data_IF_942500653075
#
_entry.id   IF_942500653075
#
_cell.length_a   1.000
_cell.length_b   1.000
_cell.length_c   1.000
_cell.angle_alpha   90.00
_cell.angle_beta   90.00
_cell.angle_gamma   90.00
#
_symmetry.space_group_name_H-M   'P 1'
#
loop_
_entity.id
_entity.type
_entity.pdbx_description
1 polymer ?
#
# COMPACT_ATOMS: atom_id res chain seq x y z
N UNK A 1 28.65 -73.43 25.41
CA UNK A 1 26.90 -73.35 25.79
C UNK A 1 26.31 -72.03 25.84
N UNK A 2 25.91 -71.06 24.55
CA UNK A 2 24.59 -71.17 24.46
C UNK A 2 23.66 -70.79 25.61
N UNK A 3 23.16 -69.31 26.01
CA UNK A 3 22.03 -68.84 25.32
C UNK A 3 21.82 -67.66 25.56
N UNK A 4 21.16 -67.08 24.23
CA UNK A 4 20.41 -65.47 24.67
C UNK A 4 19.39 -65.33 25.59
N UNK A 5 19.22 -64.09 25.88
CA UNK A 5 18.04 -63.57 25.96
C UNK A 5 17.83 -62.50 25.77
N UNK A 6 17.06 -61.80 24.91
CA UNK A 6 16.83 -60.72 23.49
C UNK A 6 16.10 -59.85 24.68
N UNK A 7 16.06 -58.70 25.19
CA UNK A 7 15.09 -57.34 25.46
C UNK A 7 15.15 -56.19 24.78
N UNK A 8 14.14 -56.25 24.16
CA UNK A 8 13.81 -54.75 22.87
C UNK A 8 13.12 -53.91 24.01
N UNK A 9 12.95 -52.98 24.26
CA UNK A 9 12.60 -52.09 24.87
C UNK A 9 12.87 -50.44 24.58
N UNK A 10 11.91 -49.87 23.10
CA UNK A 10 11.33 -48.63 23.17
C UNK A 10 12.55 -47.41 23.15
N UNK A 11 13.32 -47.33 21.75
CA UNK A 11 13.55 -46.24 20.71
C UNK A 11 12.24 -45.31 21.26
N UNK A 12 12.38 -44.28 21.91
CA UNK A 12 11.24 -43.34 21.78
C UNK A 12 11.65 -42.18 20.69
N UNK A 13 11.56 -41.66 19.54
CA UNK A 13 11.81 -41.21 18.77
C UNK A 13 11.16 -39.89 19.45
N UNK A 14 11.06 -39.08 20.10
CA UNK A 14 11.15 -38.06 20.66
C UNK A 14 11.53 -36.96 19.20
N UNK A 15 10.47 -36.96 18.26
CA UNK A 15 10.43 -36.27 17.34
C UNK A 15 10.15 -34.70 18.32
N UNK A 16 10.88 -33.82 19.12
CA UNK A 16 10.65 -32.62 19.57
C UNK A 16 10.46 -31.57 18.32
N UNK A 17 9.63 -30.97 18.37
CA UNK A 17 9.41 -29.97 17.47
C UNK A 17 10.42 -29.02 18.55
N UNK A 18 11.47 -28.62 18.20
CA UNK A 18 13.04 -28.08 18.59
C UNK A 18 12.39 -26.38 18.28
N UNK A 19 11.54 -26.09 18.96
CA UNK A 19 11.83 -24.51 19.37
C UNK A 19 13.23 -23.84 18.95
N UNK A 20 13.76 -23.62 18.51
CA UNK A 20 15.00 -22.98 18.09
C UNK A 20 14.81 -21.99 19.04
N UNK A 21 16.11 -21.50 19.62
CA UNK A 21 16.12 -20.33 20.68
C UNK A 21 16.33 -18.71 19.84
N UNK A 22 15.34 -17.56 20.73
CA UNK A 22 15.60 -16.61 19.84
C UNK A 22 16.81 -15.94 19.97
N UNK A 23 17.96 -16.55 20.75
CA UNK A 23 19.11 -15.76 20.56
C UNK A 23 20.49 -16.67 20.77
N UNK A 24 21.22 -16.63 20.66
CA UNK A 24 22.89 -17.35 19.85
C UNK A 24 23.43 -17.45 18.28
N UNK A 25 24.42 -18.41 18.52
CA UNK A 25 24.88 -18.60 16.80
C UNK A 25 24.43 -19.19 16.18
N UNK A 26 24.55 -19.52 14.91
CA UNK A 26 23.61 -19.96 13.66
C UNK A 26 24.84 -20.27 12.91
N UNK A 27 24.47 -21.17 11.95
CA UNK A 27 25.08 -21.31 10.74
C UNK A 27 24.08 -21.92 9.18
N UNK A 28 25.13 -21.37 8.48
CA UNK A 28 24.17 -21.47 6.80
C UNK A 28 24.35 -22.22 5.85
N UNK A 29 24.70 -23.67 5.87
CA UNK A 29 24.75 -24.53 4.83
C UNK A 29 24.19 -24.40 3.24
N UNK A 30 25.00 -23.67 2.21
CA UNK A 30 24.13 -22.99 1.18
C UNK A 30 25.25 -23.74 0.36
N UNK A 31 23.69 -24.17 -0.85
CA UNK A 31 24.23 -25.20 -2.26
C UNK A 31 23.08 -24.42 -3.23
N UNK A 32 24.02 -23.85 -4.34
CA UNK A 32 23.25 -22.89 -5.09
C UNK A 32 23.96 -23.86 -6.27
N UNK A 33 23.02 -24.44 -7.54
CA UNK A 33 23.36 -24.84 -8.73
C UNK A 33 23.40 -23.47 -9.47
N UNK A 34 24.66 -23.14 -10.30
CA UNK A 34 24.92 -21.78 -11.32
C UNK A 34 25.21 -20.71 -10.62
N UNK A 35 25.65 -20.97 -9.87
CA UNK A 35 26.03 -19.77 -8.88
C UNK A 35 27.50 -19.39 -9.28
N UNK A 36 27.64 -18.17 -9.63
CA UNK A 36 28.83 -17.47 -10.33
C UNK A 36 30.54 -17.54 -8.72
N UNK A 37 31.19 -17.79 -9.14
CA UNK A 37 32.61 -17.55 -8.35
C UNK A 37 32.84 -16.56 -8.11
N UNK A 38 32.02 -15.52 -6.79
CA UNK A 38 32.14 -14.48 -6.47
C UNK A 38 32.14 -14.27 -4.78
N UNK A 39 32.14 -13.22 -4.41
CA UNK A 39 31.86 -13.23 -2.74
C UNK A 39 30.52 -13.15 -2.41
N UNK A 40 30.05 -13.58 -1.61
CA UNK A 40 28.32 -13.64 -0.84
C UNK A 40 28.65 -13.03 0.38
N UNK A 41 27.52 -12.27 0.69
CA UNK A 41 27.70 -11.53 2.14
C UNK A 41 26.24 -11.72 2.41
N UNK A 42 26.41 -12.16 3.76
CA UNK A 42 25.11 -12.15 4.93
C UNK A 42 25.08 -10.58 5.33
N UNK A 43 23.92 -10.01 5.14
CA UNK A 43 23.67 -8.88 5.82
C UNK A 43 22.35 -9.27 6.40
N UNK A 44 22.55 -8.56 7.78
CA UNK A 44 21.30 -7.99 8.86
C UNK A 44 20.60 -6.65 7.65
N UNK A 45 19.58 -6.69 7.91
CA UNK A 45 18.29 -5.57 7.59
C UNK A 45 17.89 -4.80 8.73
N UNK A 46 18.89 -4.32 9.44
CA UNK A 46 18.84 -3.50 10.56
C UNK A 46 18.00 -1.77 10.24
N UNK A 47 17.70 -1.28 11.15
CA UNK A 47 16.75 0.17 10.90
C UNK A 47 17.32 1.08 10.29
N UNK A 48 18.93 1.31 10.31
CA UNK A 48 19.97 2.24 9.95
C UNK A 48 20.77 1.51 8.47
N UNK A 49 20.02 0.62 8.23
CA UNK A 49 20.54 0.34 6.78
C UNK A 49 20.73 -1.74 6.72
N UNK A 50 21.59 -1.90 5.74
CA UNK A 50 22.12 -3.54 5.66
C UNK A 50 23.59 -3.60 6.79
N UNK A 51 23.73 -4.17 7.34
CA UNK A 51 24.63 -4.81 8.43
C UNK A 51 25.21 -5.85 7.78
N UNK A 52 26.73 -5.99 7.77
CA UNK A 52 27.15 -7.11 6.92
C UNK A 52 28.00 -8.20 8.48
N UNK A 53 27.10 -8.94 8.32
CA UNK A 53 26.98 -10.00 10.02
C UNK A 53 28.27 -10.64 9.00
N UNK A 54 28.37 -11.64 8.04
CA UNK A 54 29.33 -12.29 7.77
C UNK A 54 29.74 -12.45 6.00
N UNK A 55 31.01 -12.90 5.30
CA UNK A 55 31.49 -12.85 3.98
C UNK A 55 32.03 -13.86 3.90
N UNK A 56 31.98 -14.81 2.59
CA UNK A 56 32.54 -15.65 2.11
C UNK A 56 32.38 -15.76 0.90
N UNK A 57 32.72 -16.83 -0.24
CA UNK A 57 32.96 -16.79 -1.85
C UNK A 57 32.20 -18.46 -1.96
N UNK A 58 31.93 -18.02 -3.00
CA UNK A 58 31.48 -19.57 -3.90
C UNK A 58 33.08 -20.07 -4.52
N UNK A 59 33.65 -20.90 -4.20
CA UNK A 59 35.07 -21.09 -4.53
C UNK A 59 34.95 -22.24 -6.00
N UNK A 60 34.20 -22.83 -5.52
CA UNK A 60 33.81 -24.03 -6.98
C UNK A 60 32.56 -23.81 -7.76
N UNK A 61 32.19 -24.72 -8.69
CA UNK A 61 31.01 -25.16 -9.51
C UNK A 61 30.09 -25.79 -8.92
N UNK A 62 30.66 -26.51 -7.33
CA UNK A 62 30.01 -27.35 -6.89
C UNK A 62 29.16 -26.25 -5.89
N UNK A 63 29.15 -24.50 -5.90
CA UNK A 63 27.96 -23.55 -5.77
C UNK A 63 27.56 -23.77 -3.78
N UNK A 64 28.55 -24.37 -3.55
CA UNK A 64 29.04 -25.04 -1.91
C UNK A 64 29.42 -23.41 -1.29
N UNK A 65 28.62 -22.93 -0.46
CA UNK A 65 29.39 -21.67 0.64
C UNK A 65 28.48 -21.98 2.54
N UNK A 66 29.43 -22.04 3.04
CA UNK A 66 28.41 -21.47 4.45
C UNK A 66 28.93 -20.08 5.28
N UNK A 67 27.78 -19.61 5.66
CA UNK A 67 27.72 -18.22 6.47
C UNK A 67 27.71 -18.77 7.71
N UNK A 68 27.78 -17.65 8.91
CA UNK A 68 27.75 -17.84 10.14
C UNK A 68 27.50 -16.87 10.74
N UNK A 69 27.11 -16.73 11.90
CA UNK A 69 26.88 -15.44 13.17
C UNK A 69 26.01 -15.37 14.12
N UNK A 70 25.59 -14.58 14.72
CA UNK A 70 24.98 -14.72 16.20
C UNK A 70 23.90 -13.56 15.90
N UNK A 71 22.70 -14.15 16.33
CA UNK A 71 21.25 -13.13 16.42
C UNK A 71 20.95 -12.87 18.45
N UNK A 72 20.81 -11.76 18.02
CA UNK A 72 20.41 -11.23 19.82
C UNK A 72 18.78 -11.17 19.95
N UNK A 73 17.70 -11.52 18.86
CA UNK A 73 16.48 -11.76 18.46
C UNK A 73 16.19 -12.42 17.16
N UNK A 74 15.17 -13.03 17.08
CA UNK A 74 14.59 -13.02 15.15
C UNK A 74 14.89 -11.91 14.68
N UNK A 75 15.50 -11.82 13.20
CA UNK A 75 15.58 -11.05 12.56
C UNK A 75 15.57 -11.20 10.99
N UNK A 76 15.25 -10.02 10.10
CA UNK A 76 15.10 -10.59 8.50
C UNK A 76 16.70 -10.01 8.42
N UNK A 77 17.03 -11.19 7.64
CA UNK A 77 18.55 -10.91 7.08
C UNK A 77 18.81 -10.71 5.31
N UNK A 78 19.60 -11.14 4.51
CA UNK A 78 20.06 -11.26 3.50
C UNK A 78 21.32 -11.94 2.97
N UNK A 79 21.23 -12.91 2.24
CA UNK A 79 22.70 -13.14 1.32
C UNK A 79 21.99 -12.98 0.26
N UNK A 80 23.32 -11.79 0.10
CA UNK A 80 23.27 -10.76 -1.14
C UNK A 80 24.58 -11.17 -2.03
N UNK A 81 24.51 -11.09 -3.60
CA UNK A 81 25.56 -12.07 -4.23
C UNK A 81 26.23 -10.13 -4.99
N UNK A 82 27.16 -10.43 -5.59
CA UNK A 82 27.82 -8.83 -6.41
C UNK A 82 27.43 -8.06 -7.20
N UNK A 83 26.47 -9.30 -8.03
CA UNK A 83 25.37 -8.46 -9.03
C UNK A 83 23.90 -7.39 -8.57
N UNK A 84 24.51 -7.25 -6.53
CA UNK A 84 22.71 -7.44 -6.17
C UNK A 84 21.57 -8.29 -5.99
N UNK A 85 22.03 -9.67 -6.68
CA UNK A 85 20.79 -10.93 -6.43
C UNK A 85 20.79 -10.52 -4.90
N UNK A 86 19.97 -11.43 -4.22
CA UNK A 86 20.09 -11.98 -2.99
C UNK A 86 18.34 -13.06 -2.91
N UNK A 87 19.10 -13.35 -1.67
CA UNK A 87 17.58 -14.46 -0.64
C UNK A 87 17.33 -13.82 0.62
N UNK A 88 16.16 -13.73 0.91
CA UNK A 88 15.58 -12.97 1.53
C UNK A 88 15.52 -14.17 2.80
N UNK A 89 15.88 -13.92 4.12
CA UNK A 89 16.15 -14.70 4.75
C UNK A 89 15.01 -14.65 6.65
N UNK A 90 14.65 -15.40 7.15
CA UNK A 90 14.46 -15.15 8.61
C UNK A 90 15.27 -16.06 9.89
N UNK A 91 15.89 -15.30 10.12
CA UNK A 91 16.77 -15.99 11.48
C UNK A 91 16.82 -15.55 12.59
N UNK A 92 16.85 -17.11 13.57
CA UNK A 92 17.10 -17.13 14.75
C UNK A 92 18.05 -18.00 15.05
N UNK A 93 18.34 -18.24 16.28
CA UNK A 93 19.37 -19.01 16.50
C UNK A 93 19.43 -20.61 16.18
N UNK A 94 19.93 -21.01 15.30
CA UNK A 94 20.00 -22.86 14.91
C UNK A 94 20.65 -22.91 13.72
N UNK A 95 20.69 -23.89 13.29
CA UNK A 95 21.82 -24.93 12.17
C UNK A 95 20.76 -24.63 10.97
N UNK A 96 20.84 -23.82 9.61
CA UNK A 96 20.13 -24.53 8.79
C UNK A 96 20.68 -24.51 7.45
N UNK A 97 19.78 -25.19 6.25
CA UNK A 97 20.53 -25.51 5.27
C UNK A 97 19.62 -24.79 4.09
N UNK A 98 20.26 -24.70 2.99
CA UNK A 98 19.36 -24.10 1.62
C UNK A 98 19.89 -24.63 0.83
N UNK A 99 19.10 -25.00 -0.19
CA UNK A 99 19.36 -25.92 -1.86
C UNK A 99 18.87 -25.09 -2.54
N UNK A 100 19.09 -24.58 -3.58
CA UNK A 100 18.51 -24.33 -5.13
C UNK A 100 18.67 -24.21 -6.56
N UNK A 101 18.56 -22.71 -7.08
CA UNK A 101 19.44 -23.12 -8.12
C UNK A 101 19.71 -20.97 -8.46
N UNK A 102 20.80 -20.71 -8.79
CA UNK A 102 20.94 -19.32 -8.64
C UNK A 102 20.23 -18.14 -9.76
N UNK A 103 20.04 -18.79 -10.53
CA UNK A 103 18.43 -18.41 -11.64
C UNK A 103 17.26 -18.30 -11.34
N UNK A 104 16.84 -19.57 -10.08
CA UNK A 104 15.68 -18.81 -9.60
C UNK A 104 15.59 -18.92 -7.88
N UNK A 105 16.50 -17.81 -7.37
CA UNK A 105 16.33 -17.41 -5.58
C UNK A 105 15.77 -17.40 -4.89
N UNK A 106 14.34 -17.14 -5.54
CA UNK A 106 12.88 -17.13 -5.19
C UNK A 106 12.64 -18.78 -4.45
N UNK A 107 13.01 -19.59 -5.56
CA UNK A 107 12.53 -20.97 -5.12
C UNK A 107 13.83 -21.79 -4.79
N UNK A 108 14.20 -21.81 -3.62
CA UNK A 108 14.69 -22.76 -2.68
C UNK A 108 14.16 -23.71 -1.69
N UNK A 109 14.75 -24.56 -1.61
CA UNK A 109 14.64 -25.48 -0.20
C UNK A 109 15.69 -24.92 0.53
N UNK A 110 14.63 -25.30 1.81
CA UNK A 110 15.18 -24.64 3.60
C UNK A 110 14.38 -25.55 4.35
N UNK A 111 15.91 -25.85 4.84
CA UNK A 111 15.55 -26.79 6.18
C UNK A 111 16.33 -26.41 7.88
N UNK A 112 15.89 -26.42 8.78
CA UNK A 112 16.52 -25.65 9.94
C UNK A 112 15.42 -24.67 10.54
N UNK A 113 15.17 -23.41 9.39
CA UNK A 113 14.15 -22.57 9.77
C UNK A 113 13.01 -22.12 9.14
N UNK A 114 12.34 -22.36 9.97
CA UNK A 114 10.67 -22.00 9.96
C UNK A 114 10.28 -20.61 9.67
N UNK A 115 11.04 -19.94 10.08
CA UNK A 115 10.81 -17.63 9.50
C UNK A 115 10.73 -18.19 7.93
N UNK A 116 12.54 -18.29 7.47
CA UNK A 116 12.60 -18.57 5.82
C UNK A 116 11.87 -19.11 5.16
N UNK A 117 11.50 -20.41 5.93
CA UNK A 117 10.49 -21.11 4.92
C UNK A 117 9.06 -20.62 4.77
N UNK A 118 8.63 -20.12 5.53
CA UNK A 118 7.39 -19.37 5.53
C UNK A 118 7.60 -17.78 4.88
N UNK A 119 8.93 -17.26 5.00
CA UNK A 119 8.98 -16.13 4.21
C UNK A 119 9.29 -16.60 2.35
N UNK A 120 9.72 -17.77 2.05
CA UNK A 120 9.82 -18.06 1.15
C UNK A 120 8.59 -18.42 0.49
N UNK A 121 7.16 -19.17 1.46
CA UNK A 121 6.18 -19.39 0.74
C UNK A 121 5.44 -17.79 0.60
N UNK A 122 5.50 -16.74 0.95
CA UNK A 122 5.23 -15.31 0.79
C UNK A 122 5.43 -14.81 0.01
N UNK A 123 7.02 -15.28 -0.59
CA UNK A 123 7.85 -14.55 -1.68
C UNK A 123 7.47 -14.75 -3.29
N UNK A 124 6.90 -16.22 -3.02
CA UNK A 124 6.28 -17.10 -3.87
C UNK A 124 5.32 -16.94 -4.58
N UNK A 125 4.27 -16.83 -3.05
CA UNK A 125 2.88 -16.00 -3.65
C UNK A 125 2.80 -15.17 -4.06
N UNK A 126 3.75 -14.08 -3.82
CA UNK A 126 3.55 -12.68 -4.35
C UNK A 126 4.11 -12.68 -5.98
N UNK A 127 5.26 -13.50 -6.54
CA UNK A 127 5.74 -13.78 -7.62
C UNK A 127 4.55 -14.24 -8.31
N UNK A 128 3.92 -15.10 -7.97
CA UNK A 128 3.20 -15.95 -8.71
C UNK A 128 1.47 -14.67 -9.00
N UNK A 129 1.04 -13.94 -7.79
CA UNK A 129 0.15 -13.22 -8.16
C UNK A 129 0.36 -11.77 -8.65
N UNK A 130 1.61 -11.25 -8.82
CA UNK A 130 2.59 -10.06 -9.46
C UNK A 130 2.53 -10.51 -10.78
N UNK A 131 2.65 -12.10 -11.65
CA UNK A 131 2.36 -12.08 -12.74
C UNK A 131 1.06 -12.37 -13.15
N UNK A 132 0.67 -12.63 -12.73
CA UNK A 132 -0.91 -12.81 -12.89
C UNK A 132 -2.06 -11.48 -13.07
N UNK A 133 -1.59 -10.70 -12.27
CA UNK A 133 -2.03 -9.16 -12.01
C UNK A 133 -1.51 -8.51 -13.43
N UNK A 134 -0.40 -8.52 -13.66
CA UNK A 134 0.46 -8.09 -14.92
C UNK A 134 -0.30 -8.28 -15.93
N UNK A 135 -0.66 -9.84 -15.94
CA UNK A 135 -1.34 -9.96 -17.59
C UNK A 135 -2.99 -9.30 -17.40
N UNK A 136 -3.54 -9.05 -16.07
CA UNK A 136 -4.91 -8.77 -16.10
C UNK A 136 -5.02 -7.13 -16.98
N UNK A 137 -3.57 -6.47 -15.51
CA UNK A 137 -3.77 -5.28 -16.15
C UNK A 137 -3.18 -4.89 -18.26
N UNK A 138 -2.64 -5.81 -18.47
CA UNK A 138 -2.09 -5.67 -20.05
C UNK A 138 -3.39 -5.47 -20.45
N UNK A 139 -4.54 -6.76 -20.34
CA UNK A 139 -5.75 -7.13 -21.16
C UNK A 139 -6.78 -5.79 -20.95
N UNK A 140 -6.82 -5.13 -19.31
CA UNK A 140 -7.26 -3.93 -19.35
C UNK A 140 -7.00 -3.43 -20.50
N UNK A 141 -6.14 -3.02 -20.56
CA UNK A 141 -5.46 -1.87 -21.25
C UNK A 141 -5.45 -2.09 -22.83
N UNK A 142 -5.38 -3.05 -22.74
CA UNK A 142 -5.94 -4.05 -24.77
C UNK A 142 -6.64 -3.71 -24.81
N UNK A 143 -7.63 -3.88 -24.30
CA UNK A 143 -9.16 -3.71 -24.33
C UNK A 143 -10.27 -2.29 -24.22
N UNK A 144 -9.29 -1.17 -22.78
CA UNK A 144 -9.46 0.07 -23.56
C UNK A 144 -8.71 0.56 -24.79
N UNK A 145 -7.82 0.45 -24.97
CA UNK A 145 -7.08 0.98 -26.60
C UNK A 145 -8.08 0.27 -27.59
N UNK A 146 -9.05 -0.69 -27.64
CA UNK A 146 -9.77 -1.56 -28.78
C UNK A 146 -11.22 -0.69 -28.51
N UNK A 147 -11.47 0.50 -27.81
CA UNK A 147 -12.65 0.90 -27.17
C UNK A 147 -13.85 -0.31 -27.13
N UNK A 148 -13.73 -1.60 -26.52
CA UNK A 148 -14.72 -2.72 -26.26
C UNK A 148 -15.82 -2.03 -25.31
N UNK A 149 -16.86 -2.87 -25.15
CA UNK A 149 -18.39 -2.43 -24.44
C UNK A 149 -17.44 -1.73 -22.66
N UNK A 150 -18.03 -1.45 -22.17
CA UNK A 150 -17.92 -0.86 -20.94
C UNK A 150 -18.21 -2.28 -20.15
N UNK A 151 -19.41 -3.00 -20.41
CA UNK A 151 -19.70 -4.02 -19.42
C UNK A 151 -18.61 -5.16 -19.62
N UNK A 152 -17.77 -5.74 -20.60
CA UNK A 152 -16.05 -6.41 -20.60
C UNK A 152 -15.14 -5.54 -20.13
N UNK A 153 -14.73 -3.93 -19.56
CA UNK A 153 -14.01 -3.46 -19.05
C UNK A 153 -14.36 -3.52 -17.71
N UNK A 154 -15.88 -3.59 -17.18
CA UNK A 154 -15.83 -3.03 -15.67
C UNK A 154 -16.01 -4.84 -15.26
N UNK A 155 -16.54 -6.00 -15.94
CA UNK A 155 -16.00 -7.19 -15.46
C UNK A 155 -14.49 -7.77 -15.11
N UNK A 156 -13.83 -7.18 -16.16
CA UNK A 156 -12.27 -7.16 -15.88
C UNK A 156 -11.73 -6.41 -15.06
N UNK A 157 -12.23 -5.48 -14.63
CA UNK A 157 -11.90 -4.34 -13.21
C UNK A 157 -12.25 -5.08 -12.07
N UNK A 158 -13.33 -5.74 -12.09
CA UNK A 158 -14.24 -6.19 -11.15
C UNK A 158 -13.29 -8.12 -10.67
N UNK A 159 -13.06 -8.28 -11.44
CA UNK A 159 -11.90 -9.52 -11.63
C UNK A 159 -10.64 -9.25 -11.20
N UNK A 160 -10.13 -7.73 -11.56
CA UNK A 160 -8.44 -7.73 -10.62
C UNK A 160 -8.89 -7.43 -9.30
N UNK A 161 -9.90 -6.39 -8.86
CA UNK A 161 -10.03 -5.81 -7.80
C UNK A 161 -9.96 -6.92 -6.38
N UNK A 162 -10.96 -8.46 -6.92
CA UNK A 162 -11.24 -9.17 -6.01
C UNK A 162 -9.80 -10.16 -6.19
N UNK A 163 -9.09 -10.31 -7.48
CA UNK A 163 -7.83 -10.76 -7.27
C UNK A 163 -6.80 -10.29 -6.23
N UNK A 164 -6.77 -8.86 -6.15
CA UNK A 164 -5.97 -8.11 -5.22
C UNK A 164 -6.77 -8.20 -3.84
N UNK A 165 -7.67 -8.18 -3.60
CA UNK A 165 -8.46 -8.45 -2.51
C UNK A 165 -7.91 -9.99 -1.94
N UNK A 166 -8.22 -11.18 -2.52
CA UNK A 166 -7.57 -12.21 -2.43
C UNK A 166 -5.95 -12.10 -2.15
N UNK A 167 -4.99 -11.69 -2.88
CA UNK A 167 -3.82 -11.90 -2.69
C UNK A 167 -3.84 -10.73 -1.22
N UNK A 168 -4.49 -9.67 -0.72
CA UNK A 168 -4.31 -9.08 0.41
C UNK A 168 -4.45 -10.00 1.71
N UNK A 169 -5.65 -10.40 1.58
CA UNK A 169 -5.95 -11.53 2.70
C UNK A 169 -4.95 -12.57 3.11
N UNK A 170 -4.48 -13.10 2.10
CA UNK A 170 -3.43 -14.00 2.05
C UNK A 170 -2.62 -13.46 3.01
N UNK A 171 -1.88 -12.43 2.70
CA UNK A 171 -0.80 -11.92 3.64
C UNK A 171 -1.21 -11.38 5.14
N UNK A 172 -2.74 -10.96 5.31
CA UNK A 172 -3.19 -10.44 6.36
C UNK A 172 -3.04 -11.59 7.15
N UNK A 173 -3.62 -13.08 6.79
CA UNK A 173 -3.55 -14.03 7.28
C UNK A 173 -2.52 -14.91 7.73
N UNK A 174 -1.60 -15.20 6.61
CA UNK A 174 -0.45 -15.34 6.67
C UNK A 174 0.48 -14.94 8.42
N UNK A 175 0.50 -13.38 8.39
CA UNK A 175 0.74 -12.45 9.30
C UNK A 175 0.09 -12.75 10.67
N UNK A 176 -1.13 -13.36 10.68
CA UNK A 176 -1.97 -13.42 11.82
C UNK A 176 -1.76 -14.66 12.60
N UNK A 177 -0.84 -16.15 11.00
CA UNK A 177 -1.27 -17.26 11.81
C UNK A 177 0.04 -17.49 12.27
N UNK A 178 1.15 -17.28 11.52
CA UNK A 178 2.73 -17.30 12.33
C UNK A 178 3.16 -17.49 13.30
N UNK A 179 3.72 -18.21 13.41
CA UNK A 179 4.14 -17.97 15.29
C UNK A 179 5.89 -17.55 15.12
N UNK A 180 6.34 -16.57 14.34
CA UNK A 180 7.25 -16.20 13.72
C UNK A 180 7.41 -14.39 13.98
N UNK A 181 7.88 -13.54 14.50
CA UNK A 181 7.88 -12.39 14.59
C UNK A 181 8.31 -11.38 13.05
N UNK A 182 9.46 -12.08 12.45
CA UNK A 182 9.71 -11.50 11.33
C UNK A 182 9.07 -12.02 10.04
N UNK A 183 8.25 -12.85 9.95
CA UNK A 183 7.36 -13.50 9.12
C UNK A 183 6.27 -13.03 8.72
N UNK A 184 5.59 -12.84 9.49
CA UNK A 184 4.46 -11.61 10.56
C UNK A 184 4.53 -10.37 9.98
N UNK A 185 5.84 -9.59 10.15
CA UNK A 185 6.39 -8.34 9.77
C UNK A 185 6.20 -8.43 8.37
N UNK A 186 7.25 -9.06 7.56
CA UNK A 186 7.66 -9.52 6.06
C UNK A 186 5.89 -9.54 5.40
N UNK A 187 4.88 -10.18 6.50
CA UNK A 187 3.72 -10.75 5.60
C UNK A 187 3.16 -9.20 5.20
N UNK A 188 3.25 -8.29 6.17
CA UNK A 188 2.26 -7.04 6.45
C UNK A 188 2.70 -6.18 5.71
N UNK A 189 4.31 -5.87 5.47
CA UNK A 189 4.92 -5.36 4.24
C UNK A 189 4.39 -5.38 2.83
N UNK A 190 3.85 -6.80 2.35
CA UNK A 190 3.57 -7.53 1.35
C UNK A 190 1.83 -7.15 1.31
N UNK A 191 0.99 -6.58 2.24
CA UNK A 191 0.00 -6.54 2.24
C UNK A 191 0.00 -4.32 1.73
N UNK A 192 -0.70 -4.52 0.60
CA UNK A 192 -1.00 -3.06 0.23
C UNK A 192 -2.26 -2.45 -0.01
N UNK A 193 -2.67 -1.19 1.60
CA UNK A 193 -3.76 -0.58 1.68
C UNK A 193 -3.53 0.50 0.45
N UNK A 194 -5.18 0.58 0.10
CA UNK A 194 -5.42 1.69 -1.24
C UNK A 194 -5.04 2.98 -0.59
N UNK A 195 -5.10 3.43 0.92
CA UNK A 195 -5.02 5.03 1.01
C UNK A 195 -5.13 4.48 2.73
N UNK A 196 -4.27 6.10 3.46
CA UNK A 196 -3.94 5.89 5.03
C UNK A 196 -5.41 5.58 5.72
N UNK A 197 -6.75 5.87 5.37
CA UNK A 197 -7.61 5.15 6.02
C UNK A 197 -8.06 3.95 5.96
N UNK A 198 -8.13 3.16 4.91
CA UNK A 198 -8.09 2.14 4.87
C UNK A 198 -6.54 1.15 5.95
N UNK A 199 -5.72 1.63 5.65
CA UNK A 199 -4.86 0.86 6.71
C UNK A 199 -4.76 1.27 8.19
N UNK A 200 -5.48 2.43 8.67
CA UNK A 200 -5.84 2.89 9.52
C UNK A 200 -6.95 2.23 10.60
N UNK A 201 -7.89 1.74 9.47
CA UNK A 201 -9.21 1.09 9.92
C UNK A 201 -8.90 -0.49 10.12
N UNK A 202 -7.75 -0.96 9.38
CA UNK A 202 -7.15 -2.18 9.52
C UNK A 202 -5.98 -2.21 10.48
N UNK A 203 -6.12 -0.80 11.85
CA UNK A 203 -4.81 -0.67 12.73
C UNK A 203 -5.15 -1.94 13.68
N UNK A 204 -6.26 -3.03 13.58
CA UNK A 204 -6.54 -3.89 14.82
C UNK A 204 -5.68 -5.73 14.48
N UNK A 205 -5.55 -5.22 13.15
CA UNK A 205 -4.34 -6.10 12.56
C UNK A 205 -2.88 -6.13 13.08
N UNK A 206 -2.33 -5.04 13.48
CA UNK A 206 -0.80 -5.07 14.21
C UNK A 206 -0.81 -5.07 15.13
N UNK A 207 -2.02 -4.43 15.93
CA UNK A 207 -2.15 -4.61 17.67
C UNK A 207 -1.94 -5.91 17.98
N UNK A 208 -2.94 -6.92 17.38
CA UNK A 208 -3.02 -8.93 17.38
C UNK A 208 -1.13 -9.31 17.46
N UNK A 209 -0.41 -8.96 16.23
CA UNK A 209 0.62 -8.85 16.19
C UNK A 209 1.58 -8.51 17.10
N UNK A 210 1.56 -7.24 17.61
CA UNK A 210 2.15 -6.41 18.66
C UNK A 210 1.91 -7.34 20.11
N UNK A 211 1.04 -7.54 20.21
CA UNK A 211 0.27 -8.09 21.52
C UNK A 211 0.69 -10.24 21.54
N UNK A 212 1.45 -10.48 20.24
CA UNK A 212 1.90 -11.85 20.11
C UNK A 212 3.19 -11.71 20.35
N UNK A 213 4.09 -10.27 19.77
CA UNK A 213 5.43 -10.09 19.58
C UNK A 213 5.93 -9.19 20.30
N UNK A 214 5.58 -8.55 21.83
CA UNK A 214 5.47 -7.25 22.40
C UNK A 214 6.82 -6.97 22.62
N UNK A 215 8.42 -8.22 22.61
CA UNK A 215 9.81 -7.90 22.39
C UNK A 215 10.37 -7.02 21.41
N UNK A 216 9.83 -8.00 20.40
CA UNK A 216 10.47 -7.88 19.08
C UNK A 216 10.81 -6.50 18.21
N UNK A 217 12.00 -6.53 18.34
CA UNK A 217 12.62 -4.75 17.87
C UNK A 217 11.65 -4.39 16.42
N UNK A 218 11.65 -5.35 15.14
CA UNK A 218 10.47 -5.13 14.02
C UNK A 218 9.23 -4.52 14.18
N UNK A 219 8.69 -6.00 15.47
CA UNK A 219 7.22 -5.27 15.78
C UNK A 219 7.00 -4.21 16.38
N UNK A 220 7.93 -3.35 17.14
CA UNK A 220 7.73 -2.08 17.78
C UNK A 220 8.38 -0.90 16.47
N UNK A 221 8.71 -1.21 15.56
CA UNK A 221 8.82 -0.16 14.58
C UNK A 221 7.88 -0.31 14.00
N UNK A 222 7.13 -1.32 13.46
CA UNK A 222 6.18 -1.58 12.56
C UNK A 222 4.67 -0.92 13.63
N UNK A 223 4.83 -1.03 14.59
CA UNK A 223 4.09 -0.07 15.52
C UNK A 223 4.13 1.51 15.51
N UNK A 224 5.05 1.73 15.63
CA UNK A 224 6.20 3.23 15.68
C UNK A 224 5.29 3.78 14.02
N UNK A 225 5.47 3.01 13.24
CA UNK A 225 4.87 3.56 11.97
C UNK A 225 3.14 4.09 11.70
N UNK A 226 2.68 2.66 12.71
CA UNK A 226 0.94 2.62 12.93
C UNK A 226 0.68 4.41 13.50
N UNK A 227 1.41 4.52 14.60
CA UNK A 227 1.52 5.66 15.32
C UNK A 227 1.83 6.88 14.62
N UNK A 228 2.78 7.17 13.99
CA UNK A 228 3.12 8.03 12.80
C UNK A 228 2.07 8.23 11.67
N UNK A 229 1.65 7.07 10.90
CA UNK A 229 0.27 7.28 10.03
C UNK A 229 -1.05 7.89 11.15
N UNK A 230 -1.54 7.35 12.53
CA UNK A 230 -2.44 8.35 12.85
C UNK A 230 -2.32 9.50 13.13
N UNK A 231 -0.88 10.11 13.40
CA UNK A 231 -0.34 11.12 13.71
C UNK A 231 -0.48 12.28 12.75
N UNK A 232 -0.44 11.85 11.28
CA UNK A 232 -0.15 12.12 10.01
C UNK A 232 -1.83 12.29 9.67
N UNK A 233 -2.46 11.23 9.87
CA UNK A 233 -3.98 11.38 9.66
C UNK A 233 -4.81 12.81 10.56
N UNK A 234 -4.16 12.78 11.67
CA UNK A 234 -5.00 13.71 12.98
C UNK A 234 -4.73 15.44 12.21
N UNK A 235 -3.32 15.36 12.23
CA UNK A 235 -2.73 16.97 11.31
C UNK A 235 -3.11 16.87 10.35
N UNK A 236 -3.54 15.54 9.18
CA UNK A 236 -3.95 16.27 8.27
C UNK A 236 -5.76 16.77 8.32
N UNK A 237 -6.37 16.06 8.73
CA UNK A 237 -7.87 16.21 9.52
C UNK A 237 -7.84 17.80 10.26
N UNK A 238 -6.57 18.19 10.67
CA UNK A 238 -6.84 19.23 11.79
C UNK A 238 -6.19 20.95 10.52
N UNK A 239 -5.55 20.53 9.50
CA UNK A 239 -5.21 21.35 8.35
C UNK A 239 -6.21 21.69 7.08
N UNK A 240 -7.15 20.17 6.92
CA UNK A 240 -7.54 20.05 5.41
C UNK A 240 -8.86 20.81 5.59
N UNK A 241 -9.76 20.53 4.57
CA UNK A 241 -10.92 21.34 4.43
C UNK A 241 -12.47 20.98 5.57
N UNK A 242 -11.77 19.84 5.79
CA UNK A 242 -12.69 19.34 7.05
C UNK A 242 -12.59 20.37 8.71
N UNK A 243 -11.41 20.54 8.52
CA UNK A 243 -11.07 21.48 9.94
C UNK A 243 -11.75 23.02 9.29
N UNK A 244 -12.47 23.39 8.15
CA UNK A 244 -12.34 24.72 8.02
C UNK A 244 -14.05 24.84 7.83
N UNK A 245 -15.12 23.50 8.16
CA UNK A 245 -16.46 23.28 8.34
C UNK A 245 -16.57 24.19 9.67
N UNK A 246 -17.53 25.26 9.42
CA UNK A 246 -18.08 25.79 10.30
C UNK A 246 -17.70 27.64 10.55
N UNK A 247 -16.27 27.56 9.53
CA UNK A 247 -15.62 29.03 9.09
C UNK A 247 -16.51 29.23 7.75
N UNK A 248 -15.97 30.55 7.46
CA UNK A 248 -16.04 31.36 6.49
C UNK A 248 -14.90 30.98 5.48
N UNK A 249 -15.62 30.56 4.00
CA UNK A 249 -14.51 30.13 2.98
C UNK A 249 -13.57 31.19 2.85
N UNK A 250 -12.30 31.39 2.80
CA UNK A 250 -11.96 32.12 2.03
C UNK A 250 -11.98 32.30 0.72
N UNK A 251 -11.71 33.69 -0.09
CA UNK A 251 -12.26 33.97 -0.98
C UNK A 251 -10.99 33.74 -1.78
N UNK A 252 -10.96 33.41 -3.24
CA UNK A 252 -10.04 32.75 -4.01
C UNK A 252 -10.29 33.60 -5.77
N UNK A 253 -9.53 34.33 -6.42
CA UNK A 253 -9.76 34.82 -7.54
C UNK A 253 -8.94 33.77 -8.68
N UNK A 254 -9.67 32.85 -9.16
CA UNK A 254 -8.63 32.27 -10.66
C UNK A 254 -9.53 32.78 -12.24
N UNK A 255 -8.70 32.40 -13.17
CA UNK A 255 -9.19 32.62 -14.91
C UNK A 255 -9.67 31.34 -14.88
N UNK A 256 -11.17 31.90 -15.83
CA UNK A 256 -12.23 30.71 -16.19
C UNK A 256 -11.39 30.31 -17.36
N UNK A 257 -11.98 29.07 -18.49
CA UNK A 257 -11.43 28.86 -19.68
C UNK A 257 -11.51 30.38 -21.10
N UNK A 258 -12.09 31.25 -20.74
CA UNK A 258 -12.10 31.93 -21.23
C UNK A 258 -10.72 33.50 -20.85
N UNK A 259 -10.02 32.96 -19.97
CA UNK A 259 -9.42 33.89 -19.19
C UNK A 259 -9.88 35.17 -18.28
N UNK A 260 -11.46 34.92 -17.79
CA UNK A 260 -12.05 36.10 -16.85
C UNK A 260 -11.71 35.47 -15.65
N UNK A 261 -11.59 36.30 -14.72
CA UNK A 261 -11.48 36.37 -13.59
C UNK A 261 -12.53 35.83 -12.66
N UNK A 262 -12.63 34.78 -11.94
CA UNK A 262 -13.87 34.06 -11.05
C UNK A 262 -13.46 34.25 -9.51
N UNK A 263 -14.18 34.84 -9.08
CA UNK A 263 -14.30 34.51 -7.42
C UNK A 263 -14.87 33.68 -6.94
N UNK A 264 -14.66 33.36 -5.92
CA UNK A 264 -15.80 32.64 -5.13
C UNK A 264 -16.27 33.48 -4.44
N UNK A 265 -17.01 34.85 -3.92
CA UNK A 265 -17.73 35.44 -3.53
C UNK A 265 -18.07 35.64 -4.50
N UNK A 266 -18.20 35.57 -5.96
CA UNK A 266 -19.26 36.24 -6.91
C UNK A 266 -20.46 35.38 -7.05
N UNK A 267 -20.40 33.76 -5.92
CA UNK A 267 -21.29 33.06 -6.01
C UNK A 267 -22.44 33.39 -4.39
N UNK A 268 -21.96 34.22 -4.20
CA UNK A 268 -22.41 34.98 -2.61
C UNK A 268 -24.31 34.70 -3.00
N UNK A 269 -24.91 33.81 -1.97
CA UNK A 269 -26.39 33.79 -2.12
C UNK A 269 -26.82 32.40 -2.63
N UNK A 270 -25.88 31.88 -3.21
CA UNK A 270 -26.26 30.17 -3.51
C UNK A 270 -25.70 29.46 -2.54
N UNK A 271 -26.30 27.88 -2.48
CA UNK A 271 -25.26 27.34 -2.03
C UNK A 271 -23.85 26.47 -3.15
N UNK A 272 -22.90 26.65 -2.93
CA UNK A 272 -22.09 26.29 -4.04
C UNK A 272 -20.67 24.67 -3.55
N UNK A 273 -20.98 24.18 -4.43
CA UNK A 273 -19.85 23.10 -4.03
C UNK A 273 -18.81 23.32 -4.79
N UNK A 274 -17.19 23.80 -4.32
CA UNK A 274 -16.17 24.05 -4.10
C UNK A 274 -15.74 22.68 -4.70
N UNK A 275 -15.02 22.15 -6.02
CA UNK A 275 -14.60 21.15 -6.55
C UNK A 275 -13.27 20.93 -6.68
N UNK A 276 -12.13 20.36 -6.69
CA UNK A 276 -10.96 20.31 -6.82
C UNK A 276 -10.77 19.19 -7.13
N UNK A 277 -10.32 19.58 -8.43
CA UNK A 277 -9.88 18.27 -9.28
C UNK A 277 -9.07 18.42 -10.40
N UNK A 278 -8.71 17.47 -11.37
CA UNK A 278 -7.91 17.99 -12.02
C UNK A 278 -8.14 16.31 -13.64
N UNK A 279 -7.27 16.88 -14.68
CA UNK A 279 -8.46 15.98 -16.03
C UNK A 279 -7.21 14.70 -15.78
N UNK A 280 -6.24 14.70 -14.77
CA UNK A 280 -5.30 13.50 -15.04
C UNK A 280 -5.49 12.39 -13.36
N UNK A 281 -7.17 13.02 -12.67
CA UNK A 281 -7.15 12.61 -11.58
C UNK A 281 -7.73 11.00 -11.68
N UNK A 282 -8.03 10.17 -11.85
CA UNK A 282 -8.59 8.76 -12.07
C UNK A 282 -9.86 8.99 -11.09
N UNK A 283 -9.89 9.28 -9.73
CA UNK A 283 -10.47 9.05 -8.68
C UNK A 283 -11.42 10.05 -8.97
N UNK A 284 -11.25 11.07 -9.41
CA UNK A 284 -11.98 12.43 -9.51
C UNK A 284 -12.97 12.20 -10.51
N UNK A 285 -11.71 11.79 -11.54
CA UNK A 285 -13.49 11.02 -12.88
C UNK A 285 -14.18 10.39 -12.79
N UNK A 286 -13.44 9.54 -11.60
CA UNK A 286 -14.92 8.53 -11.46
C UNK A 286 -15.82 9.05 -10.89
N UNK A 287 -15.72 9.95 -9.72
CA UNK A 287 -16.62 10.58 -9.00
C UNK A 287 -17.80 11.33 -9.92
N UNK A 288 -16.97 11.96 -10.85
CA UNK A 288 -17.65 12.79 -11.94
C UNK A 288 -19.15 12.77 -12.24
N UNK A 289 -19.73 11.50 -12.28
CA UNK A 289 -20.75 11.23 -13.09
C UNK A 289 -22.22 11.43 -11.79
N UNK A 290 -21.04 11.20 -10.47
CA UNK A 290 -22.29 11.65 -9.05
C UNK A 290 -22.35 13.08 -8.75
N UNK A 291 -21.46 13.92 -9.20
CA UNK A 291 -20.97 15.49 -9.14
C UNK A 291 -22.55 15.56 -10.27
N UNK A 292 -22.36 15.40 -11.23
CA UNK A 292 -23.21 15.21 -12.65
C UNK A 292 -24.84 15.24 -12.20
N UNK A 293 -24.93 14.61 -11.57
CA UNK A 293 -26.13 13.77 -10.98
C UNK A 293 -26.82 14.97 -10.06
N UNK A 294 -26.19 15.30 -9.17
CA UNK A 294 -26.52 16.32 -7.90
C UNK A 294 -26.79 17.24 -8.60
N UNK A 295 -25.99 17.92 -9.39
CA UNK A 295 -25.77 19.29 -10.06
C UNK A 295 -27.23 19.63 -10.99
N UNK A 296 -27.43 18.44 -11.87
CA UNK A 296 -28.68 18.16 -12.77
C UNK A 296 -29.72 17.84 -11.43
N UNK A 297 -30.03 17.81 -10.72
CA UNK A 297 -31.26 17.35 -9.35
C UNK A 297 -30.83 18.57 -8.74
N UNK A 298 -30.67 19.70 -8.53
CA UNK A 298 -30.53 20.61 -7.69
C UNK A 298 -30.17 21.95 -8.20
N UNK A 299 -29.56 22.28 -9.21
CA UNK A 299 -29.16 23.51 -9.84
C UNK A 299 -30.82 24.69 -9.73
N UNK A 300 -31.65 24.03 -10.18
CA UNK A 300 -33.26 24.85 -9.60
C UNK A 300 -33.21 25.13 -8.18
N UNK A 301 -32.42 24.86 -7.29
CA UNK A 301 -33.21 24.79 -5.67
C UNK A 301 -31.52 26.01 -5.40
N UNK A 302 -31.06 26.74 -6.01
CA UNK A 302 -30.36 27.55 -5.26
C UNK A 302 -28.65 27.04 -5.05
N UNK A 303 -28.69 26.15 -5.80
CA UNK A 303 -27.71 25.77 -6.23
C UNK A 303 -26.83 25.72 -7.56
N UNK A 304 -25.07 25.89 -6.91
CA UNK A 304 -24.29 25.74 -8.10
C UNK A 304 -23.10 25.21 -7.67
N UNK A 305 -22.25 24.73 -8.90
CA UNK A 305 -20.85 24.40 -8.73
C UNK A 305 -19.49 25.16 -9.09
N UNK A 306 -18.72 25.09 -8.16
CA UNK A 306 -17.57 25.52 -9.13
C UNK A 306 -15.86 24.96 -9.17
N UNK A 307 -16.29 24.61 -10.53
CA UNK A 307 -14.84 23.39 -10.43
C UNK A 307 -13.14 24.29 -10.41
N UNK A 308 -12.23 23.67 -9.43
CA UNK A 308 -11.37 24.23 -9.30
C UNK A 308 -10.23 23.50 -9.78
N UNK A 309 -9.79 23.40 -10.95
CA UNK A 309 -8.61 22.38 -11.40
C UNK A 309 -7.20 22.81 -11.14
N UNK A 310 -6.55 22.13 -11.03
CA UNK A 310 -5.21 21.59 -10.54
C UNK A 310 -4.27 21.12 -11.75
N UNK A 311 -5.23 21.68 -12.84
CA UNK A 311 -4.50 20.71 -13.95
C UNK A 311 -2.97 21.95 -14.79
N UNK A 312 -2.26 21.17 -15.14
CA UNK A 312 -0.66 22.05 -15.66
C UNK A 312 -1.02 22.61 -16.93
N UNK A 313 -1.90 21.96 -17.93
CA UNK A 313 -2.29 22.46 -18.80
C UNK A 313 -3.57 22.58 -19.56
N UNK A 314 -3.84 23.49 -20.26
CA UNK A 314 -5.33 23.62 -20.49
C UNK A 314 -6.11 22.81 -21.49
N UNK A 315 -5.47 22.70 -22.33
CA UNK A 315 -6.32 21.27 -23.62
C UNK A 315 -6.73 20.32 -22.74
N UNK A 316 -5.59 19.72 -21.77
CA UNK A 316 -6.40 18.05 -21.26
C UNK A 316 -7.30 18.70 -20.01
N UNK A 317 -7.84 19.97 -19.34
CA UNK A 317 -8.78 20.38 -18.80
C UNK A 317 -10.04 20.47 -19.42
N UNK A 318 -10.07 21.54 -19.98
CA UNK A 318 -11.02 21.78 -21.30
C UNK A 318 -11.57 20.57 -21.70
N UNK A 319 -10.83 19.44 -22.39
CA UNK A 319 -11.25 18.39 -22.80
C UNK A 319 -12.18 17.56 -21.61
N UNK A 320 -11.60 17.10 -20.61
CA UNK A 320 -11.98 16.63 -19.72
C UNK A 320 -13.47 17.14 -18.82
N UNK A 321 -13.62 18.68 -18.96
CA UNK A 321 -14.69 19.43 -18.70
C UNK A 321 -15.65 18.41 -19.68
N UNK A 322 -15.72 18.72 -20.98
CA UNK A 322 -16.38 18.23 -22.15
C UNK A 322 -16.87 16.81 -21.99
N UNK A 323 -15.70 15.56 -22.00
CA UNK A 323 -15.22 14.57 -21.77
C UNK A 323 -16.48 13.93 -20.44
N UNK A 324 -16.60 14.57 -19.65
CA UNK A 324 -17.30 14.07 -18.39
C UNK A 324 -18.72 14.86 -18.36
N UNK A 325 -18.73 15.83 -19.13
CA UNK A 325 -20.15 16.56 -19.03
C UNK A 325 -20.48 17.93 -17.61
N UNK A 326 -18.98 18.45 -17.65
CA UNK A 326 -19.10 19.21 -16.53
C UNK A 326 -19.72 21.08 -16.67
N UNK A 327 -20.90 20.86 -16.87
CA UNK A 327 -21.92 21.77 -16.89
C UNK A 327 -22.00 22.93 -16.46
N UNK A 328 -20.93 23.28 -15.08
CA UNK A 328 -20.58 24.26 -14.41
C UNK A 328 -19.60 25.29 -14.59
N UNK A 329 -19.56 26.18 -14.08
CA UNK A 329 -18.27 27.11 -14.06
C UNK A 329 -16.89 26.36 -13.26
N UNK A 330 -16.09 26.36 -14.34
CA UNK A 330 -14.99 25.86 -13.88
C UNK A 330 -13.52 27.26 -14.15
N UNK A 331 -12.28 27.14 -13.17
CA UNK A 331 -11.52 27.89 -12.81
C UNK A 331 -10.39 27.45 -12.84
N UNK A 332 -9.15 27.74 -13.02
CA UNK A 332 -7.68 26.92 -12.89
C UNK A 332 -6.61 28.48 -13.23
N UNK A 333 -5.64 28.37 -12.80
CA UNK A 333 -4.29 29.16 -12.84
C UNK A 333 -3.17 28.02 -13.38
N UNK A 334 -3.65 26.92 -13.92
CA UNK A 334 -2.82 25.56 -14.51
C UNK A 334 -1.25 25.95 -13.50
N UNK A 335 -1.20 26.22 -12.14
CA UNK A 335 -0.32 25.71 -11.56
C UNK A 335 -0.06 24.35 -10.66
N UNK A 336 -0.97 23.12 -10.60
CA UNK A 336 -0.73 22.05 -10.45
C UNK A 336 -0.84 22.03 -9.12
N UNK A 337 -0.43 22.01 -8.16
CA UNK A 337 0.11 21.57 -6.39
C UNK A 337 0.39 23.48 -6.01
N UNK A 338 1.09 24.22 -7.26
CA UNK A 338 1.77 25.46 -6.58
C UNK A 338 0.82 26.48 -6.58
N UNK A 339 -0.43 25.93 -7.38
CA UNK A 339 -1.75 27.45 -6.83
C UNK A 339 -2.01 27.85 -5.62
N UNK A 340 -2.56 28.78 -5.22
CA UNK A 340 -2.51 29.75 -4.11
C UNK A 340 -4.29 28.93 -3.67
N UNK A 341 -4.95 28.04 -4.21
CA UNK A 341 -5.74 27.48 -3.45
C UNK A 341 -5.44 26.48 -2.19
N UNK A 342 -4.33 25.72 -3.03
CA UNK A 342 -3.96 24.45 -2.34
C UNK A 342 -3.29 24.73 -0.56
N UNK A 343 -2.79 26.09 -0.78
CA UNK A 343 -2.40 25.90 1.10
C UNK A 343 -3.45 26.75 1.38
N UNK A 344 -4.20 27.45 0.90
CA UNK A 344 -5.32 28.31 0.98
C UNK A 344 -6.31 27.38 1.62
N UNK A 345 -6.71 26.39 1.28
CA UNK A 345 -7.85 25.53 1.43
C UNK A 345 -7.16 23.83 2.34
N UNK A 346 -5.76 23.54 2.61
CA UNK A 346 -5.21 23.09 2.84
C UNK A 346 -5.19 21.57 2.46
N UNK A 347 -4.91 21.74 1.24
CA UNK A 347 -5.45 20.74 -0.02
C UNK A 347 -4.26 19.33 -0.09
N UNK A 348 -4.30 18.20 0.15
CA UNK A 348 -3.12 17.32 0.38
C UNK A 348 -3.39 16.31 -0.73
N UNK A 349 -4.51 16.04 -1.35
CA UNK A 349 -5.38 14.87 -1.87
C UNK A 349 -6.57 15.43 -2.87
N UNK A 350 -6.22 15.33 -4.02
CA UNK A 350 -7.90 14.80 -4.78
C UNK A 350 -8.15 13.82 -4.80
N UNK A 351 -9.79 13.63 -5.08
CA UNK A 351 -10.43 14.56 -5.39
C UNK A 351 -10.78 15.43 -4.15
N UNK A 352 -11.02 16.43 -3.74
CA UNK A 352 -11.36 17.38 -2.63
C UNK A 352 -13.02 18.06 -2.66
N UNK A 353 -13.37 18.59 -2.08
CA UNK A 353 -14.96 19.30 -2.10
C UNK A 353 -14.98 20.06 -0.80
N UNK A 354 -15.58 21.33 -0.87
CA UNK A 354 -16.04 21.91 0.23
C UNK A 354 -17.62 22.58 -0.19
N UNK A 355 -18.56 22.13 0.97
CA UNK A 355 -20.26 23.03 0.38
C UNK A 355 -19.87 24.31 1.35
N UNK A 356 -20.18 25.45 0.47
CA UNK A 356 -20.73 26.56 0.87
C UNK A 356 -22.03 26.99 0.48
N UNK A 357 -22.17 27.84 1.76
CA UNK A 357 -23.96 28.20 2.37
C UNK A 357 -23.76 29.40 1.75
N UNK A 358 -24.86 29.63 1.12
CA UNK A 358 -25.59 31.46 0.48
C UNK A 358 -24.66 32.46 1.44
N UNK A 359 -24.23 32.33 2.61
CA UNK A 359 -23.48 33.21 3.56
C UNK A 359 -22.24 32.98 3.21
N UNK A 360 -21.54 32.29 2.76
CA UNK A 360 -19.87 31.94 2.82
C UNK A 360 -19.41 31.53 3.35
N UNK A 361 -20.28 30.12 3.98
CA UNK A 361 -19.51 29.68 5.42
C UNK A 361 -19.82 28.27 4.84
N UNK A 362 -18.33 27.28 5.15
CA UNK A 362 -17.95 26.11 4.97
C UNK A 362 -19.20 25.18 5.59
N UNK A 363 -20.36 24.41 5.45
CA UNK A 363 -21.01 23.42 6.33
C UNK A 363 -20.91 21.71 5.57
N UNK A 364 -19.74 21.55 4.60
CA UNK A 364 -18.85 20.24 4.82
C UNK A 364 -17.89 20.35 3.77
N UNK A 365 -17.71 19.12 4.08
CA UNK A 365 -16.48 18.84 3.38
C UNK A 365 -16.49 17.49 2.78
N UNK A 366 -15.70 17.22 1.38
CA UNK A 366 -15.20 15.95 1.25
C UNK A 366 -16.23 14.70 0.97
N UNK A 367 -17.37 16.11 0.48
CA UNK A 367 -18.55 14.58 0.11
C UNK A 367 -18.45 14.29 -1.22
N UNK A 368 -19.10 12.43 -0.90
CA UNK A 368 -19.55 11.83 -1.88
C UNK A 368 -20.21 11.03 -2.64
N UNK A 369 -20.39 10.16 -3.64
CA UNK A 369 -21.17 9.26 -3.94
C UNK A 369 -23.02 10.05 -3.09
N UNK A 370 -23.17 8.78 -2.13
CA UNK A 370 -24.36 8.88 -1.25
C UNK A 370 -23.91 9.99 -0.25
N UNK A 371 -23.20 10.17 0.27
CA UNK A 371 -23.37 11.20 1.12
C UNK A 371 -22.94 12.93 0.96
N UNK A 372 -22.69 12.78 -0.68
CA UNK A 372 -23.00 14.16 -1.43
C UNK A 372 -24.58 14.47 -1.84
N UNK A 373 -25.19 13.43 -2.15
CA UNK A 373 -26.62 13.49 -2.52
C UNK A 373 -27.53 13.49 -1.03
N UNK A 374 -27.10 13.06 0.20
CA UNK A 374 -27.94 12.97 1.33
C UNK A 374 -27.46 14.75 1.87
N UNK A 375 -26.43 15.10 1.93
CA UNK A 375 -26.51 16.62 2.53
C UNK A 375 -27.12 17.42 1.88
N UNK A 376 -26.80 17.26 0.27
CA UNK A 376 -27.76 18.16 -0.70
C UNK A 376 -29.16 18.13 -0.41
N UNK A 377 -29.54 16.70 0.04
CA UNK A 377 -30.98 16.84 -0.06
C UNK A 377 -31.33 18.01 1.50
N UNK A 378 -30.49 17.37 2.58
CA UNK A 378 -30.74 18.35 3.69
C UNK A 378 -30.72 19.61 3.89
N UNK A 379 -29.98 20.21 2.81
CA UNK A 379 -29.91 21.97 3.14
C UNK A 379 -30.45 22.22 2.01
N UNK A 380 -31.04 21.40 0.91
CA UNK A 380 -31.83 22.39 -0.42
C UNK A 380 -33.54 21.77 -0.73
N UNK A 381 -34.17 21.87 0.57
CA UNK A 381 -35.02 21.50 0.02
C UNK A 381 -36.51 21.86 -0.39
#
# INVERSE_FOLDING_TARGET
MKKLAIWCAGAALLAGCSSHPEKGGFKIDVQLANAPLEKVYLEEMAMQGPKIVDTTAVKDASGKFELDGMVTEQGLYRIRFENGKYIVLGLDAGDMSIHGDYNELEKIDVKGSEATSEIQQLLNHYSEKAQVMSKEIQAIDSLRMAKTSDSLLTARRNAFEQEAKNSRQFFIDAAQKTKQPVAAVFAMQLVRFDDITEFLENKGIFENIAKRFPDNAMVKEMMKSVEEAEKESKQGAASGPESKVGQLAPDFVLPDPNGKQVSLSSFKGKFVLVDFWASWCGPCRQENPNVVNAYMKYKDKNFTILGVSLDKAKEPWLKAIADDGLMWNHVSDLKFWESSVVPLYGITGIPTNILVDPQGKIVAANLRGKALEQKLSEVLQ
#
